data_IF_053431886288
#
_entry.id   IF_053431886288
#
_cell.length_a   1.000
_cell.length_b   1.000
_cell.length_c   1.000
_cell.angle_alpha   90.00
_cell.angle_beta   90.00
_cell.angle_gamma   90.00
#
_symmetry.space_group_name_H-M   'P 1'
#
loop_
_entity.id
_entity.type
_entity.pdbx_description
1 polymer ?
#
# COMPACT_ATOMS: atom_id res chain seq x y z
N UNK A 1 22.78 -3.87 -16.65
CA UNK A 1 22.28 -3.26 -15.69
C UNK A 1 21.17 -2.71 -16.17
N UNK A 2 19.62 -2.96 -15.55
CA UNK A 2 18.66 -2.36 -16.25
C UNK A 2 18.26 -1.60 -14.94
N UNK A 3 18.48 0.27 -15.51
CA UNK A 3 18.28 1.57 -15.37
C UNK A 3 16.62 1.14 -14.69
N UNK A 4 16.44 1.55 -13.65
CA UNK A 4 14.97 1.35 -13.37
C UNK A 4 15.18 2.28 -12.11
N UNK A 5 14.79 3.71 -12.01
CA UNK A 5 15.07 4.21 -10.67
C UNK A 5 14.32 3.83 -10.14
N UNK A 6 12.74 3.27 -9.88
CA UNK A 6 12.04 2.86 -8.90
C UNK A 6 11.79 1.46 -8.48
N UNK A 7 12.75 0.64 -9.15
CA UNK A 7 13.16 -0.95 -8.68
C UNK A 7 13.16 -1.18 -7.43
N UNK A 8 13.54 -0.17 -6.79
CA UNK A 8 13.60 -0.13 -5.20
C UNK A 8 12.05 -0.05 -4.14
N UNK A 9 11.25 0.82 -4.90
CA UNK A 9 9.19 0.01 -4.59
C UNK A 9 9.01 -0.93 -5.00
N UNK A 10 9.62 -2.31 -4.70
CA UNK A 10 9.51 -3.65 -5.07
C UNK A 10 7.57 -3.93 -4.72
N UNK A 11 7.81 -3.68 -3.58
CA UNK A 11 6.31 -3.86 -3.23
C UNK A 11 4.82 -3.15 -4.52
N UNK A 12 5.17 -2.36 -5.57
CA UNK A 12 4.52 -1.60 -6.12
C UNK A 12 4.36 -3.08 -7.58
N UNK A 13 5.23 -3.78 -7.90
CA UNK A 13 5.19 -4.64 -8.93
C UNK A 13 4.76 -5.75 -8.56
N UNK A 14 4.10 -6.70 -7.55
CA UNK A 14 2.98 -7.33 -7.48
C UNK A 14 3.05 -7.83 -5.60
N UNK A 15 2.11 -8.12 -5.50
CA UNK A 15 1.76 -8.62 -4.10
C UNK A 15 1.50 -9.67 -4.04
N UNK A 16 1.48 -10.47 -2.41
CA UNK A 16 0.89 -12.04 -2.77
C UNK A 16 -0.83 -11.94 -1.66
N UNK A 17 -1.59 -12.85 -1.90
CA UNK A 17 -2.75 -12.57 -0.71
C UNK A 17 -3.16 -14.27 -0.95
N UNK A 18 -3.00 -14.46 0.18
CA UNK A 18 -2.85 -16.26 0.94
C UNK A 18 -1.96 -16.70 -0.01
N UNK A 19 -2.08 -17.27 -0.64
CA UNK A 19 -1.15 -18.37 -1.56
C UNK A 19 -0.61 -17.60 -3.10
N UNK A 20 -1.51 -16.99 -3.42
CA UNK A 20 -1.91 -16.77 -4.61
C UNK A 20 -0.89 -14.84 -5.22
N UNK A 21 0.35 -15.47 -6.08
CA UNK A 21 0.77 -13.93 -6.00
C UNK A 21 0.11 -13.34 -6.99
N UNK A 22 -0.10 -11.88 -7.24
CA UNK A 22 -0.73 -11.36 -8.40
C UNK A 22 0.28 -10.00 -8.91
N UNK A 23 0.72 -10.34 -10.23
CA UNK A 23 1.82 -9.50 -11.04
C UNK A 23 0.77 -8.41 -11.32
N UNK A 24 1.14 -6.90 -10.96
CA UNK A 24 0.61 -5.86 -11.11
C UNK A 24 0.93 -5.28 -12.48
N UNK A 25 -0.22 -4.92 -13.11
CA UNK A 25 -0.55 -3.71 -14.38
C UNK A 25 0.07 -2.59 -14.12
N UNK A 26 1.19 -2.26 -14.26
CA UNK A 26 2.27 -0.65 -13.49
C UNK A 26 1.96 0.13 -14.30
N UNK A 27 2.40 0.99 -14.43
CA UNK A 27 2.47 2.40 -15.70
C UNK A 27 3.54 1.85 -16.47
N UNK A 28 3.06 2.14 -18.00
CA UNK A 28 4.11 1.57 -19.18
C UNK A 28 5.26 1.97 -18.96
N UNK A 29 5.89 3.06 -18.27
CA UNK A 29 7.40 3.90 -17.96
C UNK A 29 7.94 2.91 -17.08
N UNK A 30 7.11 1.89 -16.33
CA UNK A 30 8.16 1.07 -15.12
C UNK A 30 7.49 -0.25 -15.45
N UNK A 31 6.86 -0.64 -16.43
CA UNK A 31 7.05 -2.28 -17.10
C UNK A 31 8.24 -2.94 -16.78
N UNK A 32 9.60 -2.59 -17.36
CA UNK A 32 11.12 -3.04 -17.17
C UNK A 32 11.57 -3.50 -15.79
N UNK A 33 10.61 -2.82 -14.84
CA UNK A 33 10.75 -3.11 -13.11
C UNK A 33 10.07 -4.63 -13.17
N UNK A 34 9.24 -4.92 -13.81
CA UNK A 34 8.53 -6.73 -13.78
C UNK A 34 9.77 -7.40 -14.44
N UNK A 35 9.88 -7.24 -15.58
CA UNK A 35 11.22 -7.57 -15.94
C UNK A 35 12.31 -8.30 -15.13
N UNK A 36 12.76 -7.18 -14.19
CA UNK A 36 13.57 -7.40 -12.98
C UNK A 36 13.36 -8.79 -12.06
N UNK A 37 12.12 -9.05 -12.14
CA UNK A 37 11.73 -10.19 -10.96
C UNK A 37 11.42 -10.95 -11.93
N UNK A 38 10.75 -11.18 -13.11
CA UNK A 38 10.74 -12.41 -13.77
C UNK A 38 11.26 -13.87 -13.32
N UNK A 39 12.35 -13.81 -12.97
CA UNK A 39 13.09 -14.94 -12.66
C UNK A 39 12.65 -15.38 -11.48
N UNK A 40 12.59 -14.51 -10.46
CA UNK A 40 11.45 -14.91 -8.91
C UNK A 40 10.13 -15.56 -9.13
N UNK A 41 9.50 -14.73 -10.13
CA UNK A 41 8.24 -15.20 -10.42
C UNK A 41 8.07 -16.77 -11.25
N UNK A 42 9.16 -16.71 -11.99
CA UNK A 42 9.37 -18.25 -12.80
C UNK A 42 9.61 -19.33 -11.74
N UNK A 43 9.81 -19.33 -10.66
CA UNK A 43 10.07 -19.70 -9.32
C UNK A 43 9.01 -20.45 -8.41
N UNK A 44 8.07 -19.23 -8.82
CA UNK A 44 6.46 -19.81 -8.26
C UNK A 44 5.37 -20.76 -9.25
N UNK A 45 4.71 -21.63 -8.51
CA UNK A 45 3.67 -22.42 -8.96
C UNK A 45 2.76 -21.89 -9.77
N UNK A 46 2.81 -22.02 -11.39
CA UNK A 46 2.29 -21.39 -12.26
C UNK A 46 0.65 -21.05 -12.17
N UNK A 47 0.00 -22.38 -11.65
CA UNK A 47 -1.12 -21.70 -10.95
C UNK A 47 -1.08 -21.34 -9.85
N UNK A 48 -0.73 -20.48 -9.00
CA UNK A 48 -0.38 -19.62 -7.99
C UNK A 48 -0.19 -17.88 -8.69
N UNK A 49 -0.17 -17.88 -9.74
CA UNK A 49 0.77 -16.85 -10.33
C UNK A 49 -0.46 -16.01 -10.84
N UNK A 50 -0.78 -14.99 -10.68
CA UNK A 50 -2.64 -14.11 -11.42
C UNK A 50 -2.19 -12.95 -12.33
N UNK A 51 -1.89 -12.88 -13.32
CA UNK A 51 -2.03 -11.58 -14.50
C UNK A 51 -3.45 -10.91 -14.66
N UNK A 52 -3.25 -9.71 -14.24
CA UNK A 52 -4.57 -9.06 -14.36
C UNK A 52 -4.64 -9.32 -15.90
N UNK A 53 -5.91 -8.85 -16.49
CA UNK A 53 -6.30 -7.93 -17.66
C UNK A 53 -5.77 -6.70 -17.63
N UNK A 54 -5.58 -6.47 -19.26
CA UNK A 54 -4.43 -5.14 -19.02
C UNK A 54 -5.33 -4.10 -18.75
N UNK A 55 -6.79 -4.03 -18.58
CA UNK A 55 -8.22 -2.85 -17.96
C UNK A 55 -7.81 -2.46 -16.48
N UNK A 56 -7.34 -3.58 -16.03
CA UNK A 56 -7.14 -4.27 -14.64
C UNK A 56 -6.42 -3.03 -13.75
N UNK A 57 -5.59 -1.94 -13.33
CA UNK A 57 -4.80 -1.50 -13.05
C UNK A 57 -4.79 -1.64 -11.38
N UNK A 58 -3.93 -2.26 -10.43
CA UNK A 58 -3.56 -2.29 -9.29
C UNK A 58 -2.43 -2.75 -8.69
N UNK A 59 -1.98 -1.36 -8.07
CA UNK A 59 -0.24 -1.86 -7.37
C UNK A 59 -0.42 -2.31 -6.32
N UNK A 60 0.92 -2.92 -5.82
CA UNK A 60 0.94 -3.61 -4.67
C UNK A 60 0.93 -2.16 -3.35
N UNK A 61 1.52 -1.06 -3.59
CA UNK A 61 1.58 -0.06 -2.70
C UNK A 61 0.00 0.22 -2.28
N UNK A 62 -0.98 -0.29 -3.29
CA UNK A 62 -2.10 0.01 -2.48
C UNK A 62 -3.11 -1.03 -1.95
N UNK A 63 -2.36 -2.24 -1.49
CA UNK A 63 -3.23 -3.16 -1.03
C UNK A 63 -2.45 -3.95 0.11
N UNK A 64 -3.45 -3.71 1.17
CA UNK A 64 -2.84 -3.62 2.54
C UNK A 64 -3.88 -5.16 3.06
N UNK A 65 -3.34 -5.74 3.84
CA UNK A 65 -4.02 -7.24 4.51
C UNK A 65 -3.83 -7.16 5.83
N UNK A 66 -5.23 -7.31 6.17
CA UNK A 66 -5.01 -7.05 7.95
C UNK A 66 -6.61 -8.22 8.58
N UNK A 67 -6.20 -9.36 9.07
CA UNK A 67 -6.93 -10.21 9.30
C UNK A 67 -7.74 -11.07 7.95
N UNK A 68 -9.15 -10.70 8.13
CA UNK A 68 -10.18 -11.14 6.66
C UNK A 68 -10.47 -9.81 5.99
N UNK A 69 -9.55 -8.68 6.04
CA UNK A 69 -9.57 -7.48 5.33
C UNK A 69 -8.69 -7.23 3.70
N UNK A 70 -8.92 -7.20 2.57
CA UNK A 70 -8.13 -6.58 1.92
C UNK A 70 -8.02 -4.79 1.77
N UNK A 71 -7.72 -3.88 2.32
CA UNK A 71 -7.97 -2.88 2.33
C UNK A 71 -7.10 -2.39 0.77
N UNK A 72 -7.84 -2.10 -0.33
CA UNK A 72 -6.75 -1.23 -1.11
C UNK A 72 -7.71 0.53 -1.48
N UNK A 73 -6.30 0.83 -1.86
CA UNK A 73 -6.32 2.82 -2.00
C UNK A 73 -6.90 2.36 -3.60
N UNK A 74 -7.70 3.46 -4.06
CA UNK A 74 -8.39 3.63 -5.46
C UNK A 74 -8.49 5.26 -5.64
N UNK A 75 -8.91 5.90 -6.99
CA UNK A 75 -8.93 7.11 -7.10
C UNK A 75 -9.92 7.15 -7.92
N UNK A 76 -11.45 7.27 -6.92
CA UNK A 76 -13.10 7.58 -8.00
C UNK A 76 -13.57 8.47 -8.69
N UNK A 77 -12.14 9.52 -8.90
CA UNK A 77 -12.67 10.60 -9.94
C UNK A 77 -12.75 9.86 -11.27
N UNK A 78 -13.93 10.46 -11.92
CA UNK A 78 -14.12 10.39 -13.53
C UNK A 78 -12.69 10.83 -14.45
N UNK A 79 -11.68 11.95 -13.49
CA UNK A 79 -10.66 12.16 -14.37
C UNK A 79 -9.30 11.49 -13.55
N UNK A 80 -9.79 10.15 -13.93
CA UNK A 80 -8.82 9.16 -13.41
C UNK A 80 -7.36 8.98 -14.74
N UNK A 81 -7.98 9.06 -15.14
CA UNK A 81 -6.68 9.14 -16.26
C UNK A 81 -5.82 9.70 -16.84
N UNK A 82 -6.85 11.30 -15.98
CA UNK A 82 -5.61 12.25 -16.20
C UNK A 82 -4.73 12.45 -14.97
N UNK A 83 -4.76 11.53 -13.97
CA UNK A 83 -3.74 11.47 -12.76
C UNK A 83 -2.49 10.21 -12.74
N UNK A 84 -1.45 10.48 -13.65
CA UNK A 84 -0.34 9.42 -13.19
C UNK A 84 -0.29 8.66 -11.84
N UNK A 85 -0.40 9.83 -10.80
CA UNK A 85 -0.90 9.10 -9.69
C UNK A 85 -1.55 8.57 -9.27
N UNK A 86 -2.73 8.17 -9.75
CA UNK A 86 -3.92 7.35 -9.69
C UNK A 86 -3.39 5.62 -10.46
N UNK A 87 -3.11 4.75 -9.47
CA UNK A 87 -2.36 3.66 -9.48
C UNK A 87 -3.52 2.54 -9.56
N UNK A 88 -4.14 2.44 -8.94
CA UNK A 88 -5.09 1.77 -9.05
C UNK A 88 -6.46 1.97 -9.34
N UNK A 89 -7.59 1.31 -10.29
CA UNK A 89 -8.55 1.70 -10.28
C UNK A 89 -10.08 0.92 -9.94
N UNK A 90 -11.10 1.07 -10.03
CA UNK A 90 -12.38 0.53 -9.55
C UNK A 90 -12.30 -0.91 -10.55
N UNK A 91 -12.28 -1.50 -11.62
CA UNK A 91 -11.71 -2.33 -12.56
C UNK A 91 -10.49 -3.36 -11.25
N UNK A 92 -9.47 -2.80 -11.47
CA UNK A 92 -8.91 -3.19 -10.31
C UNK A 92 -9.20 -4.21 -8.67
N UNK A 93 -9.83 -3.07 -8.35
CA UNK A 93 -11.03 -3.17 -7.45
C UNK A 93 -11.54 -4.31 -6.71
N UNK A 94 -12.76 -4.37 -8.03
CA UNK A 94 -13.31 -5.42 -8.54
C UNK A 94 -12.63 -6.49 -9.14
N UNK A 95 -11.58 -6.92 -9.56
CA UNK A 95 -11.10 -7.57 -9.73
C UNK A 95 -10.51 -8.65 -8.23
N UNK A 96 -9.97 -8.27 -7.35
CA UNK A 96 -9.73 -8.57 -6.42
C UNK A 96 -11.04 -9.01 -5.22
N UNK A 97 -11.93 -8.24 -5.34
CA UNK A 97 -13.31 -9.03 -4.99
C UNK A 97 -14.18 -10.06 -5.78
N UNK A 98 -13.61 -10.48 -6.98
CA UNK A 98 -14.27 -11.44 -7.58
C UNK A 98 -12.97 -12.59 -6.88
N UNK A 99 -11.64 -12.25 -7.52
CA UNK A 99 -10.85 -13.71 -7.38
C UNK A 99 -10.78 -13.87 -5.67
N UNK A 100 -11.23 -13.09 -4.69
CA UNK A 100 -10.98 -13.37 -3.44
C UNK A 100 -12.26 -13.07 -2.33
N UNK A 101 -13.59 -14.10 -2.71
CA UNK A 101 -14.80 -13.69 -2.82
C UNK A 101 -15.05 -13.65 -0.71
N UNK A 102 -14.17 -14.68 -0.56
CA UNK A 102 -14.21 -14.86 0.97
C UNK A 102 -13.50 -13.73 1.98
N UNK A 103 -12.84 -12.85 1.07
CA UNK A 103 -12.74 -11.69 2.17
C UNK A 103 -13.14 -10.74 1.89
N UNK A 104 -13.01 -9.84 3.17
CA UNK A 104 -13.97 -8.45 3.09
C UNK A 104 -12.78 -7.24 2.42
N UNK A 105 -13.43 -6.84 1.34
CA UNK A 105 -12.70 -5.94 0.53
C UNK A 105 -12.94 -4.85 0.58
N UNK A 106 -12.48 -4.04 0.88
CA UNK A 106 -12.87 -2.67 1.31
C UNK A 106 -11.71 -1.30 0.59
N UNK A 107 -12.52 -0.91 -0.02
CA UNK A 107 -12.08 0.44 -1.02
C UNK A 107 -11.44 1.89 -0.14
N UNK A 108 -10.34 2.47 -0.31
CA UNK A 108 -10.66 3.83 0.00
C UNK A 108 -10.42 4.36 -1.08
N UNK A 109 -10.56 5.65 -1.43
CA UNK A 109 -10.98 6.94 -2.34
C UNK A 109 -9.68 7.73 -1.42
N UNK A 110 -8.78 7.90 -2.73
CA UNK A 110 -7.58 8.63 -1.87
C UNK A 110 -7.02 10.01 -2.79
N UNK A 111 -6.79 10.85 -1.58
CA UNK A 111 -6.37 12.37 -2.44
C UNK A 111 -5.52 12.31 -3.70
N UNK A 112 -5.55 12.68 -4.14
CA UNK A 112 -4.36 12.70 -6.05
C UNK A 112 -4.20 14.61 -6.16
N UNK A 113 -3.12 14.83 -6.13
CA UNK A 113 -2.68 16.02 -6.37
C UNK A 113 -1.66 16.09 -7.88
N UNK A 114 -2.10 17.12 -8.73
CA UNK A 114 -1.61 17.48 -9.36
C UNK A 114 -0.26 18.53 -9.25
N UNK A 115 -0.61 19.59 -8.41
CA UNK A 115 -0.13 20.69 -8.11
C UNK A 115 0.94 20.72 -6.75
N UNK A 116 0.68 19.47 -5.79
CA UNK A 116 1.43 19.48 -4.59
C UNK A 116 1.43 18.13 -4.49
N UNK A 117 2.94 17.46 -4.14
CA UNK A 117 3.13 16.73 -3.77
C UNK A 117 2.73 15.78 -2.81
N UNK A 118 3.14 16.88 -1.54
CA UNK A 118 2.77 16.67 -0.33
C UNK A 118 1.15 16.66 -0.13
N UNK A 119 0.39 17.08 -1.09
CA UNK A 119 -1.30 16.83 -0.88
C UNK A 119 -1.62 16.02 -1.76
N UNK A 120 -0.45 14.47 -2.06
CA UNK A 120 -0.68 13.50 -2.95
C UNK A 120 -0.45 12.21 -1.89
N UNK A 121 -1.66 11.41 -2.12
CA UNK A 121 -1.37 10.37 -1.75
C UNK A 121 -1.34 9.13 -2.75
N UNK A 122 0.00 9.06 -3.36
CA UNK A 122 0.31 8.09 -4.53
C UNK A 122 -0.44 6.71 -4.65
N UNK A 123 -0.41 6.18 -3.16
CA UNK A 123 -0.68 4.56 -2.90
C UNK A 123 -1.60 5.10 -1.22
N UNK A 124 -2.19 3.52 -1.33
CA UNK A 124 -2.48 3.50 0.25
C UNK A 124 -1.62 3.61 1.62
N UNK A 125 -0.29 2.91 0.94
CA UNK A 125 0.64 2.71 1.88
C UNK A 125 1.41 4.54 2.05
N UNK A 126 1.12 5.15 1.57
CA UNK A 126 1.76 6.56 2.04
C UNK A 126 0.95 6.99 3.11
N UNK A 127 -0.66 6.69 2.90
CA UNK A 127 -1.60 6.91 4.12
C UNK A 127 -2.22 6.05 5.20
N UNK A 128 -1.52 5.04 5.12
CA UNK A 128 -2.13 3.79 5.85
C UNK A 128 -1.45 2.77 5.58
N UNK A 129 -0.76 2.37 6.71
CA UNK A 129 -0.03 0.65 7.44
C UNK A 129 -0.70 0.66 8.55
N UNK A 130 -1.22 -0.91 7.95
CA UNK A 130 -1.45 -1.59 9.80
C UNK A 130 -0.28 -2.08 10.11
N UNK A 131 -0.01 -2.15 11.22
CA UNK A 131 1.24 -3.26 11.84
C UNK A 131 0.86 -3.82 12.91
N UNK A 132 1.57 -4.89 13.10
CA UNK A 132 1.09 -5.75 14.10
C UNK A 132 -0.18 -6.45 13.79
N UNK A 133 -0.63 -6.76 14.80
CA UNK A 133 -2.13 -7.80 14.99
C UNK A 133 -3.50 -6.30 15.20
N UNK A 134 -3.06 -5.07 15.41
CA UNK A 134 -3.91 -4.25 15.56
C UNK A 134 -3.59 -2.96 16.03
N UNK A 135 -2.75 -2.36 15.60
CA UNK A 135 -2.03 -1.10 15.53
C UNK A 135 -1.67 -0.94 13.87
N UNK A 136 -1.69 0.84 14.01
CA UNK A 136 -1.83 1.07 12.79
C UNK A 136 -1.33 2.23 12.47
N UNK A 137 -0.49 2.88 11.19
CA UNK A 137 -0.20 4.33 11.38
C UNK A 137 -1.01 4.86 10.24
N UNK A 138 -1.63 5.95 10.41
CA UNK A 138 -2.94 6.61 9.39
C UNK A 138 -2.18 7.93 9.31
N UNK A 139 -2.49 8.63 8.05
CA UNK A 139 -2.71 10.10 7.63
C UNK A 139 -3.96 10.13 6.95
N UNK A 140 -5.07 11.14 8.15
CA UNK A 140 -6.34 11.58 7.83
C UNK A 140 -6.81 12.43 6.66
N UNK A 141 -5.74 13.02 5.88
CA UNK A 141 -5.88 13.90 4.87
C UNK A 141 -5.10 13.09 3.81
N UNK A 142 -5.30 11.87 3.72
CA UNK A 142 -4.67 11.26 2.56
C UNK A 142 -6.20 10.39 1.84
N UNK A 143 -7.07 10.59 2.17
CA UNK A 143 -8.41 10.37 2.37
C UNK A 143 -9.53 11.29 1.98
N UNK A 144 -10.31 11.14 0.53
CA UNK A 144 -11.05 11.89 0.22
C UNK A 144 -12.22 12.14 0.86
N UNK A 145 -12.72 11.47 1.06
CA UNK A 145 -13.84 10.94 2.10
C UNK A 145 -13.57 10.78 3.63
N UNK A 146 -14.29 11.14 4.66
CA UNK A 146 -13.93 11.60 6.01
C UNK A 146 -14.32 10.26 6.55
N UNK A 147 -15.42 9.32 5.81
CA UNK A 147 -15.91 8.51 6.26
C UNK A 147 -14.60 7.36 6.22
N UNK A 148 -13.93 7.13 5.40
CA UNK A 148 -13.14 6.48 5.16
C UNK A 148 -11.75 6.17 6.19
N UNK A 149 -11.60 7.18 6.55
CA UNK A 149 -10.84 7.81 7.40
C UNK A 149 -11.50 7.11 9.01
N UNK A 150 -13.12 7.61 9.57
CA UNK A 150 -13.70 7.16 10.28
C UNK A 150 -14.22 5.64 10.75
N UNK A 151 -14.00 4.71 9.29
CA UNK A 151 -13.99 3.23 9.50
C UNK A 151 -12.84 2.74 9.72
N UNK A 152 -11.52 3.54 9.36
CA UNK A 152 -10.41 2.58 10.14
C UNK A 152 -10.17 3.01 11.96
N UNK A 153 -10.48 4.25 11.78
CA UNK A 153 -10.65 4.89 13.34
C UNK A 153 -11.67 3.35 14.09
N UNK A 154 -12.83 3.31 13.51
CA UNK A 154 -13.74 2.77 14.38
C UNK A 154 -13.10 1.20 14.30
N UNK A 155 -12.42 0.83 13.67
CA UNK A 155 -11.68 -0.44 13.19
C UNK A 155 -10.83 -1.19 14.12
N UNK A 156 -9.96 -0.40 14.47
CA UNK A 156 -8.65 -0.25 14.88
C UNK A 156 -9.05 0.37 16.55
N UNK A 157 -9.46 1.27 17.34
CA UNK A 157 -9.79 1.98 17.54
C UNK A 157 -9.11 3.11 17.74
N UNK A 158 -9.01 4.10 17.97
CA UNK A 158 -8.30 5.70 17.77
C UNK A 158 -7.12 5.99 18.96
N UNK A 159 -6.75 4.78 19.88
CA UNK A 159 -5.72 4.74 20.71
C UNK A 159 -4.58 3.72 20.18
N UNK A 160 -4.74 3.13 19.23
CA UNK A 160 -4.44 2.20 18.27
C UNK A 160 -3.34 2.33 16.95
N UNK A 161 -3.98 3.88 16.27
CA UNK A 161 -3.39 4.43 15.33
C UNK A 161 -2.52 5.62 15.75
N UNK A 162 -1.56 5.52 15.10
CA UNK A 162 -0.79 6.44 15.31
C UNK A 162 -0.60 7.64 14.11
N UNK A 163 -1.02 8.91 14.43
CA UNK A 163 -1.86 10.00 13.14
C UNK A 163 0.24 10.28 12.91
N UNK A 164 0.49 10.56 11.68
CA UNK A 164 1.20 11.20 10.90
C UNK A 164 0.45 12.55 10.46
N UNK A 165 1.53 13.71 10.53
CA UNK A 165 1.23 14.67 9.58
C UNK A 165 1.81 14.88 8.21
N UNK A 166 1.56 16.19 7.69
CA UNK A 166 1.77 16.26 6.32
C UNK A 166 3.12 16.27 5.64
N UNK A 167 3.81 16.70 6.80
CA UNK A 167 5.27 16.27 6.73
C UNK A 167 6.04 14.63 6.57
N UNK A 168 5.33 14.44 7.94
CA UNK A 168 5.97 12.69 7.88
C UNK A 168 5.26 11.95 6.75
N UNK A 169 4.08 12.18 6.37
CA UNK A 169 3.26 11.33 5.25
C UNK A 169 4.03 11.88 3.73
N UNK A 170 4.44 12.86 3.68
CA UNK A 170 5.78 12.85 2.31
C UNK A 170 6.99 12.62 2.42
N UNK A 171 7.27 12.07 3.58
CA UNK A 171 8.54 11.55 4.12
C UNK A 171 8.40 10.12 4.28
N UNK A 172 7.66 9.47 3.80
CA UNK A 172 6.86 8.24 3.29
C UNK A 172 6.96 7.34 5.16
N UNK A 173 6.43 8.35 6.07
CA UNK A 173 6.55 7.49 8.00
C UNK A 173 5.46 6.60 7.88
N UNK A 174 4.65 5.78 6.71
CA UNK A 174 3.85 4.72 6.93
C UNK A 174 4.03 4.05 6.18
N UNK A 175 5.43 4.16 5.60
CA UNK A 175 5.53 3.06 4.44
C UNK A 175 7.09 2.43 5.59
N UNK A 176 6.40 1.91 5.78
CA UNK A 176 7.15 0.42 7.36
C UNK A 176 6.94 -0.84 6.93
N UNK A 177 8.10 -1.75 7.02
CA UNK A 177 7.75 -3.30 6.67
C UNK A 177 7.23 -4.37 8.07
N UNK A 178 6.31 -4.61 8.32
CA UNK A 178 6.06 -5.73 9.68
C UNK A 178 6.85 -6.95 8.89
N UNK A 179 7.77 -7.44 9.32
CA UNK A 179 8.67 -8.85 9.40
C UNK A 179 7.48 -9.79 10.19
N UNK A 180 6.75 -9.39 11.33
CA UNK A 180 6.44 -10.35 12.30
C UNK A 180 5.49 -9.50 13.06
N UNK A 181 4.66 -10.11 13.87
CA UNK A 181 3.33 -9.60 14.49
C UNK A 181 4.20 -8.22 15.87
N UNK A 182 5.02 -8.32 16.04
CA UNK A 182 6.19 -7.86 16.80
C UNK A 182 7.33 -7.01 16.32
N UNK A 183 7.46 -7.46 15.46
CA UNK A 183 8.93 -7.02 14.68
C UNK A 183 8.65 -5.67 13.24
N UNK A 184 9.42 -4.81 13.26
CA UNK A 184 9.00 -3.17 12.20
C UNK A 184 10.24 -2.67 11.27
N UNK A 185 10.66 -3.25 10.52
CA UNK A 185 11.29 -2.22 9.67
C UNK A 185 11.24 -1.02 9.65
N UNK A 186 12.15 -0.15 10.08
CA UNK A 186 11.45 1.65 9.62
C UNK A 186 13.25 2.60 8.97
N UNK A 187 12.27 3.01 8.80
CA UNK A 187 13.53 4.38 8.42
C UNK A 187 14.05 4.98 9.69
N UNK A 188 15.50 4.86 9.86
CA UNK A 188 15.91 5.84 11.23
C UNK A 188 15.16 7.33 11.65
N UNK A 189 15.00 7.91 10.76
CA UNK A 189 15.18 8.90 10.98
C UNK A 189 13.55 9.49 11.14
N UNK A 190 12.44 8.38 11.38
CA UNK A 190 11.38 8.12 12.11
C UNK A 190 11.04 7.90 13.41
N UNK A 191 11.70 9.02 13.93
CA UNK A 191 12.16 8.93 15.53
C UNK A 191 10.85 8.89 16.06
N UNK A 192 9.53 9.85 15.79
CA UNK A 192 8.48 9.97 16.63
C UNK A 192 7.78 8.80 16.45
N UNK A 193 7.64 8.25 14.97
CA UNK A 193 7.28 6.86 14.78
C UNK A 193 7.81 5.65 15.55
N UNK A 194 9.12 5.40 15.60
CA UNK A 194 9.98 4.71 15.92
C UNK A 194 9.96 4.38 17.45
N UNK A 195 9.35 5.63 18.02
CA UNK A 195 9.98 6.14 19.62
C UNK A 195 8.16 5.51 20.03
N UNK A 196 6.99 5.72 19.52
CA UNK A 196 5.86 5.12 19.79
C UNK A 196 5.78 3.41 19.08
N UNK A 197 6.36 3.10 18.32
CA UNK A 197 6.55 1.71 17.74
C UNK A 197 6.84 0.71 19.37
N UNK A 198 7.79 1.23 19.42
CA UNK A 198 8.85 0.78 21.31
C UNK A 198 7.98 0.75 21.91
N UNK A 199 7.01 2.03 21.98
CA UNK A 199 6.32 2.16 23.70
C UNK A 199 4.67 1.09 23.27
N UNK A 200 4.72 0.49 21.86
CA UNK A 200 3.62 -0.16 22.00
C UNK A 200 4.20 -1.83 21.85
N UNK A 201 5.09 -1.73 22.37
CA UNK A 201 6.09 -3.28 22.20
C UNK A 201 6.74 -3.44 21.32
N UNK A 202 6.79 -3.48 19.84
CA UNK A 202 7.25 -3.68 18.67
C UNK A 202 9.03 -3.40 18.87
N UNK A 203 9.59 -4.39 18.66
CA UNK A 203 10.69 -4.41 18.12
C UNK A 203 11.49 -3.64 17.04
N UNK A 204 12.23 -2.70 17.22
CA UNK A 204 12.15 -1.73 16.05
C UNK A 204 13.38 -1.71 15.31
N UNK A 205 13.65 -2.55 14.03
CA UNK A 205 14.78 -2.49 13.35
C UNK A 205 14.70 -1.33 11.74
N UNK A 206 15.55 -0.58 12.73
CA UNK A 206 16.09 1.31 12.21
C UNK A 206 17.23 1.06 11.15
N UNK A 207 17.07 0.87 9.45
CA UNK A 207 17.55 1.21 8.46
C UNK A 207 17.57 2.54 7.81
N UNK A 208 18.73 3.13 6.91
CA UNK A 208 18.86 4.03 6.64
C UNK A 208 17.64 3.58 5.32
N UNK A 209 17.02 4.66 4.53
CA UNK A 209 16.66 4.45 3.12
C UNK A 209 16.35 5.94 2.92
#
# INVERSE_FOLDING_TARGET
>A
MIENYNQIFARDIGFVIDDTFIKANILPDRERELDAIQYVIDQINPAKVVRPPEEVHIEGGDVMLWNDYIFIGTYKGSDYKDYITARTNMEGVNYIKELFPNKIVKEFDLVKSKLEARDNALHLDCCFQPVGKNKGIIYKSGFREEADYLFLVKLFGKENLFHIDRNEMYSMNSNVFSIADDVVVSERNFTRLNNWLRSQGFTVEEIPY
#
